data_IF_104692047048
#
_entry.id   IF_104692047048
#
_cell.length_a   1.000
_cell.length_b   1.000
_cell.length_c   1.000
_cell.angle_alpha   90.00
_cell.angle_beta   90.00
_cell.angle_gamma   90.00
#
_symmetry.space_group_name_H-M   'P 1'
#
loop_
_entity.id
_entity.type
_entity.pdbx_description
1 polymer ?
#
# COMPACT_ATOMS: atom_id res chain seq x y z
N UNK A 1 -27.01 -43.69 30.92
CA UNK A 1 -26.19 -42.86 31.33
C UNK A 1 -26.00 -41.65 30.47
N UNK A 2 -24.95 -41.90 29.44
CA UNK A 2 -24.93 -40.46 28.83
C UNK A 2 -26.16 -39.78 28.23
N UNK A 3 -27.27 -40.13 27.61
CA UNK A 3 -28.46 -39.42 27.20
C UNK A 3 -28.97 -38.97 28.08
N UNK A 4 -29.24 -39.10 29.37
CA UNK A 4 -29.37 -38.07 30.88
C UNK A 4 -28.62 -36.95 31.24
N UNK A 5 -27.24 -36.80 30.80
CA UNK A 5 -26.49 -35.90 31.12
C UNK A 5 -26.25 -34.92 30.11
N UNK A 6 -26.92 -34.97 28.75
CA UNK A 6 -27.08 -34.19 27.74
C UNK A 6 -28.47 -33.22 28.12
N UNK A 7 -29.10 -34.14 28.57
CA UNK A 7 -30.82 -33.68 28.65
C UNK A 7 -30.55 -32.20 29.84
N UNK A 8 -29.55 -33.07 30.92
CA UNK A 8 -29.40 -31.75 32.26
C UNK A 8 -28.74 -30.64 31.63
N UNK A 9 -27.67 -30.76 31.22
CA UNK A 9 -26.96 -29.70 30.88
C UNK A 9 -27.97 -28.71 29.47
N UNK A 10 -28.54 -29.28 29.12
CA UNK A 10 -29.55 -28.34 27.94
C UNK A 10 -30.43 -27.83 29.04
N UNK A 11 -31.17 -28.19 29.97
CA UNK A 11 -32.04 -27.80 31.37
C UNK A 11 -30.75 -26.41 31.94
N UNK A 12 -29.78 -26.68 32.51
CA UNK A 12 -29.23 -26.10 33.38
C UNK A 12 -29.36 -24.42 32.45
N UNK A 13 -28.99 -24.52 30.77
CA UNK A 13 -28.62 -23.41 30.36
C UNK A 13 -29.61 -22.44 30.06
N UNK A 14 -31.42 -23.19 29.81
CA UNK A 14 -32.24 -22.70 29.74
C UNK A 14 -33.09 -21.95 30.88
N UNK A 15 -32.20 -21.96 32.54
CA UNK A 15 -32.62 -21.35 33.33
C UNK A 15 -32.00 -20.14 34.12
N UNK A 16 -30.95 -20.01 33.07
CA UNK A 16 -29.99 -18.51 33.16
C UNK A 16 -30.32 -17.13 32.90
N UNK A 17 -31.78 -17.67 32.11
CA UNK A 17 -32.23 -16.10 31.02
C UNK A 17 -33.78 -15.14 31.92
N UNK A 18 -33.91 -15.77 33.49
CA UNK A 18 -34.74 -15.55 33.97
C UNK A 18 -34.49 -14.66 35.61
N UNK A 19 -33.21 -14.02 35.30
CA UNK A 19 -32.93 -13.09 36.85
C UNK A 19 -31.89 -12.28 36.88
N UNK A 20 -32.65 -10.95 36.09
CA UNK A 20 -31.91 -9.91 36.93
C UNK A 20 -33.09 -8.50 36.18
N UNK A 21 -33.95 -8.30 37.26
CA UNK A 21 -34.19 -6.58 37.51
C UNK A 21 -33.39 -6.34 38.62
N UNK A 22 -33.65 -4.71 38.49
CA UNK A 22 -33.23 -4.26 39.92
C UNK A 22 -31.54 -3.50 39.65
N UNK A 23 -31.56 -1.99 39.12
CA UNK A 23 -30.49 -1.47 38.50
C UNK A 23 -29.40 -0.94 39.99
N UNK A 24 -28.55 -0.68 39.45
CA UNK A 24 -27.42 0.24 39.59
C UNK A 24 -26.53 0.97 38.90
N UNK A 25 -26.62 3.02 38.41
CA UNK A 25 -25.84 2.80 37.74
C UNK A 25 -24.74 3.29 38.12
N UNK A 26 -23.62 2.45 36.95
CA UNK A 26 -22.12 2.99 36.54
C UNK A 26 -21.93 2.85 35.21
N UNK A 27 -21.65 3.85 34.48
CA UNK A 27 -21.20 4.15 33.04
C UNK A 27 -19.77 3.31 32.98
N UNK A 28 -19.75 2.11 32.47
CA UNK A 28 -18.97 1.83 31.62
C UNK A 28 -19.15 2.05 30.24
N UNK A 29 -17.95 2.74 30.00
CA UNK A 29 -17.94 3.04 28.28
C UNK A 29 -16.87 2.27 27.86
N UNK A 30 -17.50 1.29 26.99
CA UNK A 30 -17.22 0.42 26.24
C UNK A 30 -17.90 0.49 24.90
N UNK A 31 -18.11 1.87 24.37
CA UNK A 31 -18.59 1.71 23.28
C UNK A 31 -18.01 1.05 21.69
N UNK A 32 -17.99 -0.09 21.97
CA UNK A 32 -17.71 -0.84 20.10
C UNK A 32 -18.96 -0.35 19.42
N UNK A 33 -18.73 0.61 18.10
CA UNK A 33 -19.26 0.54 17.30
C UNK A 33 -19.96 -0.37 16.71
N UNK A 34 -21.05 -0.49 17.11
CA UNK A 34 -22.22 -1.38 16.43
C UNK A 34 -22.40 -1.08 15.05
N UNK A 35 -22.06 -1.83 14.36
CA UNK A 35 -22.09 -2.29 12.81
C UNK A 35 -23.41 -2.06 12.34
N UNK A 36 -24.88 -1.74 12.56
CA UNK A 36 -25.70 -1.67 11.82
C UNK A 36 -26.32 -0.65 11.11
N UNK A 37 -25.77 0.50 11.04
CA UNK A 37 -26.54 1.39 10.08
C UNK A 37 -26.08 1.93 8.69
N UNK A 38 -24.94 1.16 7.84
CA UNK A 38 -25.17 0.77 6.78
C UNK A 38 -26.24 1.01 5.70
N UNK A 39 -26.97 2.06 5.22
CA UNK A 39 -28.37 1.79 4.35
C UNK A 39 -28.50 0.39 3.27
N UNK A 40 -29.30 -0.35 3.10
CA UNK A 40 -29.39 -1.58 2.29
C UNK A 40 -28.48 -1.74 0.92
N UNK A 41 -28.43 -0.36 0.64
CA UNK A 41 -27.72 -0.28 -0.86
C UNK A 41 -27.13 0.70 -0.58
N UNK A 42 -25.65 0.59 -0.41
CA UNK A 42 -24.40 1.03 -0.12
C UNK A 42 -23.03 0.65 -0.43
N UNK A 43 -22.46 0.46 -1.70
CA UNK A 43 -21.26 0.47 -2.59
C UNK A 43 -20.14 1.01 -2.52
N UNK A 44 -18.99 0.76 -2.15
CA UNK A 44 -17.43 1.19 -2.17
C UNK A 44 -17.20 0.55 -3.26
N UNK A 45 -16.69 1.60 -4.09
CA UNK A 45 -15.36 1.10 -5.38
C UNK A 45 -14.37 1.12 -4.97
N UNK A 46 -13.00 0.72 -4.89
CA UNK A 46 -11.60 0.39 -4.94
C UNK A 46 -10.93 0.01 -5.89
N UNK A 47 -9.92 1.02 -6.53
CA UNK A 47 -9.52 1.11 -7.78
C UNK A 47 -8.02 1.09 -7.39
N UNK A 48 -7.32 -0.04 -7.89
CA UNK A 48 -5.70 -0.22 -7.29
C UNK A 48 -4.77 -0.54 -8.73
N UNK A 49 -3.11 -0.51 -8.49
CA UNK A 49 -2.75 -0.91 -9.66
C UNK A 49 -3.05 -2.83 -9.87
N UNK A 50 -2.03 -3.15 -10.27
CA UNK A 50 -1.83 -4.48 -10.05
C UNK A 50 -0.77 -5.20 -8.92
N UNK A 51 -0.90 -6.76 -8.50
CA UNK A 51 0.05 -6.54 -7.68
C UNK A 51 1.30 -6.60 -8.09
N UNK A 52 2.29 -6.36 -9.36
CA UNK A 52 2.95 -6.34 -10.21
C UNK A 52 3.53 -4.76 -9.72
N UNK A 53 2.63 -3.96 -9.35
CA UNK A 53 2.73 -2.50 -9.41
C UNK A 53 2.28 -1.49 -7.61
N UNK A 54 2.01 -2.35 -7.71
CA UNK A 54 0.62 -2.33 -6.22
C UNK A 54 0.71 -2.74 -5.34
N UNK A 55 1.22 -4.04 -4.89
CA UNK A 55 0.77 -5.34 -4.06
C UNK A 55 -0.15 -5.05 -3.03
N UNK A 56 0.83 -3.85 -1.94
CA UNK A 56 0.09 -3.36 -0.94
C UNK A 56 -1.11 -2.97 -0.90
N UNK A 57 -1.49 -2.00 -1.93
CA UNK A 57 -2.91 -1.22 -2.50
C UNK A 57 -3.96 -2.61 -2.69
N UNK A 58 -3.48 -3.40 -3.10
CA UNK A 58 -4.61 -4.39 -3.81
C UNK A 58 -4.34 -5.30 -2.81
N UNK A 59 -3.65 -6.56 -2.10
CA UNK A 59 -3.95 -6.70 -0.62
C UNK A 59 -4.68 -6.00 0.39
N UNK A 60 -4.66 -5.08 -0.03
CA UNK A 60 -5.58 -4.12 1.55
C UNK A 60 -6.89 -3.99 0.78
N UNK A 61 -7.21 -3.55 -0.58
CA UNK A 61 -8.17 -4.14 -1.25
C UNK A 61 -8.90 -5.13 -1.11
N UNK A 62 -8.21 -5.94 -1.37
CA UNK A 62 -8.69 -7.58 -1.05
C UNK A 62 -9.53 -8.18 0.02
N UNK A 63 -8.16 -7.74 1.22
CA UNK A 63 -8.75 -7.98 2.42
C UNK A 63 -10.13 -6.88 2.93
N UNK A 64 -10.04 -5.64 2.68
CA UNK A 64 -11.20 -4.78 2.88
C UNK A 64 -12.53 -5.65 2.12
N UNK A 65 -12.64 -6.28 1.02
CA UNK A 65 -13.23 -6.77 0.45
C UNK A 65 -14.02 -8.22 1.62
N UNK A 66 -12.84 -8.95 0.92
CA UNK A 66 -13.40 -9.88 2.12
C UNK A 66 -13.76 -9.90 3.50
N UNK A 67 -13.78 -8.49 4.02
CA UNK A 67 -14.41 -8.72 5.65
C UNK A 67 -15.79 -7.90 5.32
N UNK A 68 -16.21 -7.01 3.94
CA UNK A 68 -17.30 -6.26 4.06
C UNK A 68 -18.31 -7.00 3.06
N UNK A 69 -17.53 -8.27 2.16
CA UNK A 69 -18.59 -8.70 0.90
C UNK A 69 -18.14 -8.24 -0.24
N UNK A 70 -18.55 -9.32 -1.10
CA UNK A 70 -18.64 -8.20 -2.88
C UNK A 70 -19.88 -7.87 -2.83
N UNK A 71 -20.91 -7.43 -2.47
CA UNK A 71 -21.47 -7.12 -2.74
C UNK A 71 -21.81 -5.64 -2.27
N UNK A 72 -20.93 -5.46 -1.07
CA UNK A 72 -20.69 -3.88 -0.99
C UNK A 72 -19.48 -3.17 -1.39
N UNK A 73 -18.30 -3.92 -1.77
CA UNK A 73 -16.95 -3.89 -2.41
C UNK A 73 -16.85 -4.21 -3.59
N UNK A 74 -16.70 -3.64 -4.42
CA UNK A 74 -16.29 -3.39 -5.91
C UNK A 74 -14.96 -2.90 -6.17
N UNK A 75 -13.88 -3.60 -6.59
CA UNK A 75 -12.35 -3.96 -7.04
C UNK A 75 -12.49 -3.65 -8.27
N UNK A 76 -11.67 -2.93 -9.02
CA UNK A 76 -10.96 -2.71 -10.50
C UNK A 76 -9.72 -2.45 -10.23
N UNK A 77 -9.24 -2.47 -11.45
CA UNK A 77 -7.40 -2.48 -11.28
C UNK A 77 -7.27 -1.55 -12.72
N UNK A 78 -6.62 -0.15 -12.44
CA UNK A 78 -6.08 0.09 -13.87
C UNK A 78 -4.86 -0.53 -14.28
N UNK A 79 -4.36 -0.26 -15.80
CA UNK A 79 -3.74 -0.41 -16.52
C UNK A 79 -1.89 -0.66 -15.86
N UNK A 80 -1.31 -1.69 -16.00
CA UNK A 80 0.05 -1.39 -15.40
C UNK A 80 1.27 -0.56 -16.43
N UNK A 81 0.44 -0.09 -17.41
CA UNK A 81 1.06 0.74 -18.44
C UNK A 81 -0.08 1.92 -18.12
N UNK A 82 -0.52 2.45 -17.24
CA UNK A 82 -1.33 3.55 -17.15
C UNK A 82 -1.05 4.49 -18.07
N UNK A 83 0.18 5.41 -18.65
CA UNK A 83 0.70 6.57 -19.20
C UNK A 83 0.28 6.26 -20.30
N UNK A 84 0.28 4.92 -21.08
CA UNK A 84 -0.28 4.87 -22.69
C UNK A 84 -1.74 4.24 -23.05
N UNK A 85 -1.92 3.96 -22.01
CA UNK A 85 -3.25 3.65 -21.82
C UNK A 85 -4.57 4.50 -21.02
N UNK A 86 -3.97 5.60 -20.94
CA UNK A 86 -4.87 6.77 -20.41
C UNK A 86 -6.46 6.84 -20.56
N UNK A 87 -6.90 6.12 -21.33
CA UNK A 87 -8.50 5.83 -21.80
C UNK A 87 -9.08 5.09 -21.07
N UNK A 88 -8.21 3.47 -21.22
CA UNK A 88 -8.54 2.40 -20.33
C UNK A 88 -8.48 3.03 -18.83
N UNK A 89 -7.63 3.51 -18.56
CA UNK A 89 -7.59 4.23 -16.82
C UNK A 89 -8.63 4.69 -16.55
N UNK A 90 -9.10 6.08 -17.41
CA UNK A 90 -10.19 6.78 -17.10
C UNK A 90 -11.88 5.99 -16.92
N UNK A 91 -12.03 5.04 -17.78
CA UNK A 91 -13.17 4.45 -17.97
C UNK A 91 -13.38 3.36 -17.09
N UNK A 92 -12.21 2.82 -16.59
CA UNK A 92 -12.36 1.75 -15.43
C UNK A 92 -12.93 2.36 -14.21
N UNK A 93 -12.30 3.68 -13.88
CA UNK A 93 -12.47 4.35 -12.54
C UNK A 93 -14.23 4.77 -12.93
N UNK A 94 -14.50 5.31 -14.20
CA UNK A 94 -15.83 6.04 -14.46
C UNK A 94 -16.81 5.09 -14.81
N UNK A 95 -16.57 3.18 -15.41
CA UNK A 95 -18.08 2.63 -15.31
C UNK A 95 -18.43 2.01 -13.24
N UNK A 96 -17.65 2.09 -12.54
CA UNK A 96 -17.62 1.93 -10.91
C UNK A 96 -19.04 2.90 -10.77
N UNK A 97 -18.99 3.99 -11.38
CA UNK A 97 -20.31 4.89 -11.10
C UNK A 97 -21.56 4.90 -11.93
N UNK A 98 -21.45 3.51 -12.74
CA UNK A 98 -22.44 3.10 -13.13
C UNK A 98 -23.63 2.59 -12.54
N UNK A 99 -23.40 1.93 -11.30
CA UNK A 99 -24.18 1.69 -10.49
C UNK A 99 -24.51 2.10 -9.74
N UNK A 100 -25.88 1.93 -9.44
CA UNK A 100 -26.94 3.05 -8.77
C UNK A 100 -26.56 3.35 -7.48
N UNK A 101 -25.98 2.24 -6.62
CA UNK A 101 -25.77 1.77 -5.27
C UNK A 101 -24.33 2.51 -4.94
N UNK A 102 -23.52 2.62 -5.86
CA UNK A 102 -22.35 3.51 -5.58
C UNK A 102 -22.18 4.67 -4.81
N UNK A 103 -21.87 4.51 -3.69
CA UNK A 103 -21.63 5.70 -3.14
C UNK A 103 -20.26 6.25 -2.58
N UNK A 104 -19.03 5.83 -3.16
CA UNK A 104 -17.68 6.00 -3.04
C UNK A 104 -16.97 5.53 -3.89
N UNK A 105 -15.97 6.24 -4.33
CA UNK A 105 -14.88 5.35 -5.14
C UNK A 105 -13.53 5.81 -4.93
N UNK A 106 -12.64 5.27 -4.74
CA UNK A 106 -11.18 5.41 -4.01
C UNK A 106 -10.27 4.88 -5.40
N UNK A 107 -9.43 5.79 -5.25
CA UNK A 107 -8.72 5.36 -6.35
C UNK A 107 -7.17 5.17 -5.55
N UNK A 108 -5.96 4.75 -5.01
CA UNK A 108 -5.18 4.07 -4.99
C UNK A 108 -4.04 4.32 -5.81
N UNK A 109 -2.99 5.26 -5.09
CA UNK A 109 -1.75 5.44 -6.47
C UNK A 109 -2.68 6.24 -7.29
N UNK A 110 -3.19 7.48 -6.96
CA UNK A 110 -4.23 8.23 -8.33
C UNK A 110 -3.59 8.54 -8.96
N UNK A 111 -3.36 7.72 -10.25
CA UNK A 111 -2.18 7.92 -11.41
C UNK A 111 -3.07 8.86 -12.35
N UNK A 112 -2.28 9.07 -13.45
CA UNK A 112 -2.90 10.00 -14.58
C UNK A 112 -4.27 9.46 -15.05
N UNK A 113 -5.01 10.33 -15.30
CA UNK A 113 -6.49 9.99 -15.66
C UNK A 113 -7.22 9.65 -14.60
N UNK A 114 -7.00 10.05 -13.55
CA UNK A 114 -8.18 9.95 -11.89
C UNK A 114 -8.47 11.37 -12.02
N UNK A 115 -7.77 12.55 -12.03
CA UNK A 115 -8.82 13.72 -12.11
C UNK A 115 -9.78 14.15 -12.54
N UNK A 116 -9.83 13.52 -14.01
CA UNK A 116 -10.33 13.21 -15.04
C UNK A 116 -11.50 12.32 -15.19
N UNK A 117 -11.54 11.16 -14.17
CA UNK A 117 -12.56 10.21 -13.85
C UNK A 117 -13.20 11.26 -13.24
N UNK A 118 -12.87 11.41 -12.09
CA UNK A 118 -13.72 12.32 -11.13
C UNK A 118 -14.33 13.47 -11.29
N UNK A 119 -14.24 14.06 -12.53
CA UNK A 119 -14.85 15.17 -13.24
C UNK A 119 -16.08 14.51 -13.56
N UNK A 120 -15.40 13.60 -14.70
CA UNK A 120 -16.85 12.47 -15.48
C UNK A 120 -17.73 12.11 -14.67
N UNK A 121 -17.51 11.74 -13.32
CA UNK A 121 -18.44 11.24 -12.18
C UNK A 121 -19.08 12.33 -11.61
N UNK A 122 -18.46 13.39 -11.17
CA UNK A 122 -18.89 14.29 -10.57
C UNK A 122 -19.94 14.82 -11.59
N UNK A 123 -20.11 15.20 -12.95
CA UNK A 123 -21.00 15.95 -13.64
C UNK A 123 -21.94 14.65 -13.62
N UNK A 124 -22.02 13.49 -13.71
CA UNK A 124 -22.98 12.77 -13.84
C UNK A 124 -23.94 12.46 -12.73
N UNK A 125 -23.08 11.66 -11.75
CA UNK A 125 -23.28 11.60 -10.22
C UNK A 125 -22.23 12.68 -9.57
N UNK A 126 -22.84 13.44 -8.72
CA UNK A 126 -22.08 14.53 -7.84
C UNK A 126 -22.54 13.40 -6.58
N UNK A 127 -23.48 12.79 -6.29
CA UNK A 127 -23.63 12.03 -5.19
C UNK A 127 -22.29 11.11 -4.67
N UNK A 128 -21.51 10.85 -6.03
CA UNK A 128 -20.89 9.95 -5.15
C UNK A 128 -19.34 10.65 -4.56
N UNK A 129 -18.95 10.37 -3.50
CA UNK A 129 -18.01 10.38 -2.86
C UNK A 129 -16.36 9.96 -3.64
N UNK A 130 -15.76 10.91 -4.28
CA UNK A 130 -14.42 10.40 -5.31
C UNK A 130 -12.97 10.78 -3.81
N UNK A 131 -12.38 9.81 -4.06
CA UNK A 131 -11.06 9.89 -2.87
C UNK A 131 -9.81 9.23 -3.28
N UNK A 132 -8.69 10.22 -3.46
CA UNK A 132 -7.55 10.05 -4.15
C UNK A 132 -6.60 9.51 -2.66
N UNK A 133 -6.11 8.43 -3.18
CA UNK A 133 -4.70 8.00 -2.64
C UNK A 133 -2.98 8.26 -3.18
N UNK A 134 -2.13 8.22 -2.44
CA UNK A 134 -0.87 8.98 -3.13
C UNK A 134 -0.87 9.30 -4.33
N UNK A 135 -1.33 10.80 -4.39
CA UNK A 135 -1.85 11.16 -5.67
C UNK A 135 -0.43 11.05 -6.89
N UNK A 136 -0.32 10.79 -7.78
CA UNK A 136 0.76 11.09 -8.98
C UNK A 136 0.64 11.85 -9.69
N UNK A 137 -0.64 12.84 -9.77
CA UNK A 137 -1.14 13.72 -10.64
C UNK A 137 -0.82 14.79 -9.54
N UNK A 138 -0.81 16.38 -10.24
CA UNK A 138 -0.22 17.43 -9.40
C UNK A 138 -1.54 17.84 -8.04
N UNK A 139 -1.23 17.91 -6.79
CA UNK A 139 -2.54 18.31 -6.26
C UNK A 139 -3.29 19.02 -6.14
N UNK A 140 -2.90 20.49 -6.19
CA UNK A 140 -4.01 21.29 -7.25
C UNK A 140 -4.70 20.93 -7.83
N UNK A 141 -4.36 19.93 -9.02
CA UNK A 141 -5.35 19.42 -9.96
C UNK A 141 -6.50 18.54 -9.51
N UNK A 142 -5.33 17.30 -9.08
CA UNK A 142 -6.81 15.99 -8.16
C UNK A 142 -7.52 16.59 -7.70
N UNK A 143 -7.16 17.94 -6.21
CA UNK A 143 -7.61 18.43 -5.40
C UNK A 143 -8.84 19.34 -5.76
N UNK A 144 -9.00 19.94 -7.13
CA UNK A 144 -10.21 20.20 -7.55
C UNK A 144 -10.92 19.07 -7.93
N UNK A 145 -11.25 18.17 -7.98
CA UNK A 145 -12.16 17.67 -8.49
C UNK A 145 -12.52 16.00 -7.52
N UNK A 146 -11.05 15.60 -5.84
CA UNK A 146 -11.78 14.52 -5.44
C UNK A 146 -11.89 15.43 -4.54
N UNK A 147 -13.03 14.43 -3.20
CA UNK A 147 -13.75 15.11 -2.18
C UNK A 147 -12.65 15.10 -1.20
N UNK A 148 -11.25 14.38 -1.51
CA UNK A 148 -10.61 13.82 -0.58
C UNK A 148 -9.07 13.45 -1.09
N UNK A 149 -8.16 13.94 -0.80
CA UNK A 149 -6.81 13.76 -1.67
C UNK A 149 -6.04 13.41 -0.30
N UNK A 150 -5.46 12.10 -0.10
CA UNK A 150 -4.92 11.39 1.07
C UNK A 150 -3.11 10.88 0.68
N UNK A 151 -2.05 11.86 0.90
CA UNK A 151 -0.82 11.57 0.55
C UNK A 151 0.17 10.79 2.13
N UNK A 152 1.12 9.63 1.86
CA UNK A 152 1.92 10.44 2.78
C UNK A 152 2.98 11.28 2.91
N UNK A 153 4.09 11.80 3.63
CA UNK A 153 4.92 12.18 3.79
C UNK A 153 6.33 11.99 2.81
N UNK A 154 6.43 12.13 1.77
CA UNK A 154 7.34 11.10 0.72
C UNK A 154 8.48 11.96 0.94
N UNK A 155 8.36 13.64 1.41
CA UNK A 155 9.82 14.61 1.44
C UNK A 155 10.15 14.06 2.56
N UNK A 156 10.07 14.16 3.41
CA UNK A 156 10.54 14.01 5.06
C UNK A 156 11.02 12.35 5.12
N UNK A 157 10.84 11.71 4.19
CA UNK A 157 11.42 10.30 4.16
C UNK A 157 12.91 10.06 3.70
N UNK A 158 12.36 11.40 2.49
CA UNK A 158 13.72 11.34 1.87
C UNK A 158 15.26 10.97 2.77
N UNK A 159 15.41 11.82 4.14
CA UNK A 159 15.83 12.34 4.94
C UNK A 159 15.94 11.12 5.95
N UNK A 160 15.12 10.38 6.54
CA UNK A 160 14.88 9.39 7.26
C UNK A 160 15.48 7.90 6.30
N UNK A 161 15.64 7.86 5.21
CA UNK A 161 15.95 6.62 4.62
C UNK A 161 18.14 6.73 4.36
N UNK A 162 18.27 8.42 4.47
CA UNK A 162 19.45 8.34 4.26
C UNK A 162 20.02 8.42 5.77
N UNK A 163 19.47 8.83 6.41
CA UNK A 163 19.81 8.75 8.19
C UNK A 163 19.85 7.42 8.56
N UNK A 164 18.98 6.07 8.12
CA UNK A 164 19.29 5.20 8.53
C UNK A 164 20.34 4.11 7.57
N UNK A 165 20.84 4.28 6.86
CA UNK A 165 21.46 3.85 5.69
C UNK A 165 23.12 4.11 6.59
N UNK A 166 23.04 5.53 6.41
CA UNK A 166 24.42 5.90 7.64
C UNK A 166 24.58 5.15 8.90
N UNK A 167 23.18 5.38 9.78
CA UNK A 167 23.15 4.76 11.00
C UNK A 167 23.52 3.11 10.74
N UNK A 168 23.83 2.13 9.92
CA UNK A 168 23.89 0.72 9.36
C UNK A 168 25.30 1.19 8.54
N UNK A 169 25.92 1.98 8.83
CA UNK A 169 27.10 2.19 8.08
C UNK A 169 27.81 2.08 6.68
N UNK A 170 26.50 2.16 5.71
CA UNK A 170 26.98 2.83 4.59
C UNK A 170 27.39 3.99 4.21
N UNK A 171 28.76 4.21 2.96
CA UNK A 171 29.09 5.23 2.87
C UNK A 171 28.67 5.53 1.53
N UNK A 172 27.71 4.58 0.17
CA UNK A 172 27.31 4.80 -0.56
C UNK A 172 26.05 4.90 -0.58
N UNK A 173 25.30 5.62 -1.31
CA UNK A 173 23.63 5.75 -1.52
C UNK A 173 23.13 5.53 -3.21
N UNK A 174 23.08 4.66 -3.38
CA UNK A 174 22.43 4.01 -5.06
C UNK A 174 21.37 4.63 -5.43
N UNK A 175 20.47 5.60 -5.78
CA UNK A 175 19.21 6.26 -6.20
C UNK A 175 18.75 5.23 -7.85
N UNK A 176 17.69 4.44 -7.57
CA UNK A 176 17.39 3.89 -8.78
C UNK A 176 15.97 4.43 -9.25
N UNK A 177 15.97 5.01 -10.40
CA UNK A 177 14.70 5.68 -10.56
C UNK A 177 15.14 6.08 -12.32
N UNK A 178 14.06 6.55 -12.93
CA UNK A 178 13.71 7.01 -14.47
C UNK A 178 12.67 8.23 -13.94
N UNK A 179 13.00 9.08 -15.94
CA UNK A 179 12.77 10.44 -16.26
C UNK A 179 11.17 10.39 -15.45
N UNK A 180 10.44 9.59 -15.82
CA UNK A 180 8.24 10.27 -15.17
C UNK A 180 8.69 10.51 -13.81
N UNK A 181 8.99 9.31 -13.43
CA UNK A 181 9.07 9.65 -11.60
C UNK A 181 10.11 11.06 -11.16
N UNK A 182 10.94 11.07 -11.84
CA UNK A 182 11.87 12.41 -11.06
C UNK A 182 10.97 13.75 -11.99
N UNK A 183 10.45 13.89 -12.40
CA UNK A 183 9.26 14.96 -13.10
C UNK A 183 8.10 15.30 -11.84
N UNK A 184 7.95 14.22 -11.20
CA UNK A 184 7.17 14.49 -9.68
C UNK A 184 7.23 15.27 -9.14
N UNK A 185 6.38 16.43 -8.54
CA UNK A 185 7.08 17.29 -7.77
C UNK A 185 7.90 16.75 -6.33
N UNK A 186 6.79 15.77 -6.03
CA UNK A 186 7.49 15.01 -4.51
C UNK A 186 8.50 14.14 -4.73
N UNK A 187 8.61 13.47 -5.60
CA UNK A 187 9.95 12.73 -6.25
C UNK A 187 11.30 13.84 -6.08
N UNK A 188 11.05 14.73 -7.06
CA UNK A 188 12.47 15.25 -7.34
C UNK A 188 12.51 16.11 -5.61
N UNK A 189 11.65 16.22 -5.05
CA UNK A 189 11.82 16.88 -3.92
C UNK A 189 12.63 16.35 -2.53
N UNK A 190 12.11 14.78 -2.72
CA UNK A 190 12.44 13.59 -1.92
C UNK A 190 14.06 13.73 -2.34
N UNK A 191 14.32 13.51 -3.61
CA UNK A 191 15.99 13.44 -4.05
C UNK A 191 16.76 14.81 -3.67
N UNK A 192 16.65 15.59 -3.77
CA UNK A 192 16.91 17.30 -3.20
C UNK A 192 17.42 16.46 -1.77
N UNK A 193 16.38 16.40 -1.22
CA UNK A 193 16.77 16.09 0.61
C UNK A 193 17.35 14.98 0.49
N UNK A 194 17.26 13.77 0.02
CA UNK A 194 18.63 12.55 -0.17
C UNK A 194 19.83 13.41 -0.18
N UNK A 195 20.15 13.82 -1.10
CA UNK A 195 21.38 14.74 -1.44
C UNK A 195 22.11 15.13 -0.29
N UNK A 196 21.03 16.22 -0.32
CA UNK A 196 21.31 17.54 0.83
C UNK A 196 21.92 16.26 2.34
N UNK A 197 21.33 15.65 3.00
CA UNK A 197 21.29 14.77 3.85
C UNK A 197 22.48 13.44 3.86
N UNK A 198 22.71 13.34 2.22
CA UNK A 198 24.45 12.38 1.93
C UNK A 198 25.18 13.28 2.47
N UNK A 199 24.83 14.64 2.09
CA UNK A 199 26.23 15.36 2.16
C UNK A 199 26.73 15.68 3.69
N UNK A 200 25.21 16.08 4.26
CA UNK A 200 25.32 15.84 5.53
C UNK A 200 25.97 14.93 6.77
N UNK A 201 26.13 13.66 5.83
CA UNK A 201 26.50 12.68 6.90
C UNK A 201 27.59 12.33 5.80
N UNK A 202 28.42 12.88 5.04
CA UNK A 202 29.48 12.44 4.09
C UNK A 202 29.34 11.11 3.40
N UNK A 203 28.35 11.19 2.82
CA UNK A 203 27.93 9.39 2.37
C UNK A 203 28.16 9.73 0.62
N UNK A 204 28.06 9.25 -0.67
CA UNK A 204 28.55 9.04 -2.04
C UNK A 204 26.83 9.16 -2.16
N UNK A 205 26.14 9.98 -3.16
CA UNK A 205 24.80 9.74 -3.91
C UNK A 205 24.99 9.15 -5.20
N UNK A 206 24.47 7.91 -5.58
CA UNK A 206 25.05 8.10 -7.27
C UNK A 206 23.58 7.45 -7.60
N UNK A 207 22.91 8.37 -8.50
CA UNK A 207 21.86 8.54 -9.45
C UNK A 207 22.14 7.23 -10.61
N UNK A 208 21.34 6.46 -10.38
CA UNK A 208 21.25 4.98 -11.52
C UNK A 208 19.93 5.20 -12.36
N UNK A 209 19.88 4.88 -13.56
CA UNK A 209 18.72 5.16 -14.48
C UNK A 209 18.00 4.03 -14.45
N UNK A 210 16.32 3.41 -14.11
CA UNK A 210 16.01 1.93 -14.96
C UNK A 210 15.18 2.65 -15.99
N UNK A 211 14.56 1.66 -16.37
CA UNK A 211 13.49 1.70 -17.16
C UNK A 211 12.28 1.93 -16.59
N UNK A 212 11.63 2.70 -17.13
CA UNK A 212 10.15 2.68 -16.80
C UNK A 212 9.12 1.40 -17.33
N UNK A 213 8.51 1.37 -16.36
CA UNK A 213 7.70 -0.24 -16.23
C UNK A 213 6.50 0.23 -16.80
N UNK A 214 6.09 1.82 -17.22
CA UNK A 214 5.08 1.82 -18.10
C UNK A 214 5.35 2.30 -19.28
N UNK A 215 6.62 2.03 -19.88
CA UNK A 215 7.41 2.13 -21.22
C UNK A 215 7.07 0.83 -21.74
N UNK A 216 7.03 0.60 -23.27
CA UNK A 216 7.06 0.22 -23.69
C UNK A 216 7.87 -1.14 -23.78
N UNK A 217 8.98 -1.67 -22.89
CA UNK A 217 9.78 -2.40 -22.01
C UNK A 217 8.44 -3.39 -21.07
N UNK A 218 7.50 -2.61 -20.47
CA UNK A 218 6.73 -3.13 -19.23
C UNK A 218 7.33 -3.42 -18.48
N UNK A 219 6.57 -3.91 -17.52
CA UNK A 219 7.14 -4.12 -15.85
C UNK A 219 7.97 -5.28 -16.11
N UNK A 220 8.04 -6.69 -17.08
CA UNK A 220 8.77 -7.42 -17.69
C UNK A 220 10.07 -7.35 -18.02
N UNK A 221 10.43 -6.02 -18.77
CA UNK A 221 11.64 -5.94 -19.58
C UNK A 221 12.22 -4.65 -18.69
N UNK A 222 11.64 -3.82 -17.59
CA UNK A 222 12.57 -3.34 -16.33
C UNK A 222 12.77 -3.91 -15.09
N UNK A 223 11.92 -5.13 -14.77
CA UNK A 223 12.67 -6.24 -13.68
C UNK A 223 13.93 -7.13 -14.59
N UNK A 224 13.87 -6.86 -15.62
CA UNK A 224 14.84 -8.08 -16.20
C UNK A 224 16.03 -7.02 -16.34
N UNK A 225 16.31 -5.41 -16.18
CA UNK A 225 17.11 -4.86 -16.38
C UNK A 225 17.82 -4.54 -14.96
N UNK A 226 16.87 -4.65 -13.80
CA UNK A 226 17.44 -4.54 -12.51
C UNK A 226 18.23 -5.98 -12.50
N UNK A 227 17.61 -7.03 -12.72
CA UNK A 227 18.37 -8.48 -12.47
C UNK A 227 20.04 -8.23 -13.28
N UNK A 228 19.73 -7.72 -13.92
CA UNK A 228 20.58 -7.67 -15.20
C UNK A 228 22.17 -6.65 -14.29
N UNK A 229 21.63 -5.63 -14.07
CA UNK A 229 22.65 -4.39 -13.17
C UNK A 229 23.37 -3.98 -12.05
N UNK A 230 22.16 -5.23 -10.99
CA UNK A 230 22.38 -4.64 -9.95
C UNK A 230 23.83 -5.72 -9.16
N UNK A 231 24.21 -7.32 -9.84
CA UNK A 231 25.42 -7.65 -9.85
C UNK A 231 26.38 -6.83 -10.36
N UNK A 232 26.61 -5.97 -11.29
CA UNK A 232 27.52 -5.37 -11.65
C UNK A 232 27.39 -3.52 -10.64
N UNK A 233 26.23 -3.17 -10.32
CA UNK A 233 26.24 -2.04 -9.54
C UNK A 233 27.20 -2.08 -7.90
N UNK A 234 27.00 -3.71 -7.25
CA UNK A 234 27.30 -3.74 -6.01
C UNK A 234 28.75 -4.09 -6.40
N UNK A 235 29.52 -4.85 -7.18
CA UNK A 235 31.09 -4.79 -7.71
C UNK A 235 31.27 -3.34 -7.92
N UNK A 236 30.91 -2.18 -8.52
CA UNK A 236 31.06 -1.29 -8.61
C UNK A 236 31.27 0.12 -7.59
N UNK A 237 29.98 -0.30 -6.82
CA UNK A 237 29.75 0.35 -5.40
C UNK A 237 30.61 -0.25 -4.23
N UNK A 238 30.71 -1.13 -4.44
CA UNK A 238 30.99 -2.04 -2.96
C UNK A 238 30.14 -2.66 -1.92
N UNK A 239 30.46 -3.06 -1.05
CA UNK A 239 29.45 -3.69 0.38
C UNK A 239 28.96 -3.04 0.99
N UNK A 240 29.06 -1.54 1.55
CA UNK A 240 28.41 -0.57 1.89
C UNK A 240 27.51 0.27 1.22
N UNK A 241 27.40 0.01 0.32
CA UNK A 241 26.37 0.78 -0.42
C UNK A 241 24.91 0.15 -0.10
N UNK A 242 23.95 0.79 0.03
CA UNK A 242 22.54 1.20 0.00
C UNK A 242 21.98 1.61 -0.86
N UNK A 243 21.02 0.48 -1.14
CA UNK A 243 20.12 0.64 -2.94
C UNK A 243 18.96 1.13 -2.34
N UNK A 244 18.36 2.17 -3.31
CA UNK A 244 16.69 2.69 -3.40
C UNK A 244 16.48 2.77 -4.86
N UNK A 245 15.21 1.85 -5.14
CA UNK A 245 14.42 2.34 -6.17
C UNK A 245 12.96 3.07 -5.74
N UNK A 246 12.76 3.84 -7.11
CA UNK A 246 11.50 4.53 -6.92
C UNK A 246 10.29 3.87 -7.35
N UNK A 247 10.14 2.61 -7.73
CA UNK A 247 8.63 2.06 -8.39
C UNK A 247 9.04 0.48 -7.58
N UNK A 248 7.77 0.27 -7.46
CA UNK A 248 7.65 -1.16 -6.94
C UNK A 248 8.15 -2.20 -8.24
N UNK A 249 7.70 -2.49 -8.99
CA UNK A 249 8.43 -3.19 -9.79
C UNK A 249 9.44 -3.38 -10.29
N UNK A 250 10.45 -2.75 -9.91
CA UNK A 250 11.98 -2.80 -9.00
C UNK A 250 12.62 -3.59 -8.36
N UNK A 251 11.55 -3.07 -7.21
CA UNK A 251 11.51 -3.72 -5.51
C UNK A 251 11.85 -5.28 -5.15
N UNK A 252 11.20 -6.49 -6.15
CA UNK A 252 11.41 -7.63 -6.14
C UNK A 252 13.00 -8.04 -7.02
N UNK A 253 12.79 -7.82 -7.95
CA UNK A 253 14.51 -8.12 -8.33
C UNK A 253 15.99 -7.29 -7.72
N UNK A 254 15.38 -6.36 -7.62
CA UNK A 254 16.49 -5.74 -6.49
C UNK A 254 17.04 -6.24 -5.32
N UNK A 255 15.74 -6.57 -4.38
CA UNK A 255 15.70 -7.53 -3.10
C UNK A 255 16.21 -8.67 -3.89
N UNK A 256 16.14 -9.87 -4.74
CA UNK A 256 16.37 -10.70 -5.02
C UNK A 256 18.19 -10.76 -5.24
N UNK A 257 18.68 -9.95 -5.93
CA UNK A 257 19.92 -9.82 -6.29
C UNK A 257 20.70 -8.93 -5.06
N UNK A 258 20.47 -8.17 -4.42
CA UNK A 258 20.58 -7.74 -3.11
C UNK A 258 21.24 -9.41 -2.21
N UNK A 259 20.51 -10.11 -1.79
CA UNK A 259 20.22 -11.45 -1.08
C UNK A 259 21.52 -11.80 -2.02
N UNK A 260 21.58 -12.15 -2.97
CA UNK A 260 22.53 -12.87 -3.81
C UNK A 260 24.12 -12.45 -3.56
N UNK A 261 24.14 -11.34 -4.17
CA UNK A 261 25.57 -10.28 -4.06
C UNK A 261 25.82 -9.49 -3.73
N UNK A 262 25.11 -9.12 -2.16
CA UNK A 262 25.69 -8.04 -1.79
C UNK A 262 24.95 -6.77 -1.70
N UNK A 263 25.21 -5.93 -0.46
CA UNK A 263 24.85 -4.42 -0.41
C UNK A 263 23.74 -4.03 0.60
N UNK A 264 22.82 -3.06 0.89
CA UNK A 264 22.13 -2.94 1.97
C UNK A 264 20.39 -2.50 1.16
N UNK A 265 19.50 -3.12 1.88
CA UNK A 265 17.71 -2.74 0.93
C UNK A 265 17.71 -1.84 2.29
N UNK A 266 17.21 -0.54 2.19
CA UNK A 266 16.74 0.08 3.44
C UNK A 266 15.21 -0.03 3.34
N UNK A 267 14.70 0.49 2.52
CA UNK A 267 13.10 0.02 2.02
C UNK A 267 12.83 0.89 0.24
N UNK A 268 11.92 0.21 0.47
CA UNK A 268 11.26 0.68 -0.87
C UNK A 268 10.45 1.87 -0.50
N UNK A 269 10.08 2.47 -1.80
CA UNK A 269 9.49 3.81 -1.76
C UNK A 269 7.62 3.16 -1.17
N UNK A 270 7.07 2.13 -1.28
CA UNK A 270 6.33 1.53 -0.54
C UNK A 270 6.85 0.80 0.63
N UNK A 271 7.15 0.57 1.63
CA UNK A 271 7.89 -0.29 2.28
C UNK A 271 6.66 -1.09 3.03
N UNK A 272 6.64 -2.09 2.83
CA UNK A 272 6.05 -3.72 3.83
C UNK A 272 6.68 -4.81 3.46
N UNK A 273 6.45 -5.61 4.45
CA UNK A 273 7.06 -6.79 3.97
C UNK A 273 6.16 -7.73 3.39
N UNK A 274 5.36 -7.09 2.01
CA UNK A 274 4.69 -7.98 1.14
C UNK A 274 5.20 -7.23 -0.13
N UNK A 275 6.04 -6.17 0.29
CA UNK A 275 6.53 -5.10 -1.22
C UNK A 275 7.91 -5.57 -1.53
N UNK A 276 7.63 -6.93 -2.39
CA UNK A 276 8.87 -7.71 -2.79
C UNK A 276 9.20 -8.87 -2.20
N UNK A 277 9.37 -8.68 -1.48
CA UNK A 277 9.92 -10.28 -0.26
C UNK A 277 9.01 -11.46 -0.44
N UNK A 278 8.04 -11.17 -0.28
CA UNK A 278 7.67 -12.82 -0.76
C UNK A 278 8.14 -13.76 -2.04
N UNK A 279 8.25 -12.76 -3.31
CA UNK A 279 8.60 -12.85 -4.77
C UNK A 279 9.92 -13.69 -4.93
N UNK A 280 11.33 -12.34 -4.23
CA UNK A 280 12.48 -12.64 -3.75
C UNK A 280 12.96 -14.03 -2.95
N UNK A 281 12.14 -13.88 -2.24
CA UNK A 281 12.56 -15.02 -0.85
C UNK A 281 12.20 -16.64 -1.41
N UNK A 282 10.78 -16.32 -2.28
CA UNK A 282 10.73 -17.40 -2.68
C UNK A 282 9.11 -17.76 -1.39
N UNK A 283 8.65 -16.88 -0.15
CA UNK A 283 7.95 -17.49 0.58
C UNK A 283 6.45 -17.57 0.22
N UNK A 284 5.62 -18.46 0.80
CA UNK A 284 4.33 -18.69 0.72
C UNK A 284 3.59 -18.04 2.06
N UNK A 285 3.35 -16.88 1.98
CA UNK A 285 2.68 -16.59 3.38
C UNK A 285 1.10 -16.44 3.48
N UNK A 286 0.60 -17.06 2.99
CA UNK A 286 -0.42 -17.65 2.82
C UNK A 286 -1.22 -18.11 4.38
N UNK A 287 -0.43 -18.52 5.25
CA UNK A 287 -0.84 -18.96 6.39
C UNK A 287 -0.90 -17.81 7.45
N UNK A 288 0.25 -17.05 6.88
CA UNK A 288 0.74 -15.61 7.67
C UNK A 288 -0.50 -14.66 7.36
N UNK A 289 -1.35 -14.73 6.04
CA UNK A 289 -1.88 -13.46 5.84
C UNK A 289 -3.06 -12.70 6.88
N UNK A 290 -2.94 -11.47 6.66
CA UNK A 290 -3.23 -10.10 7.80
C UNK A 290 -2.71 -10.46 9.21
N UNK A 291 -1.76 -11.18 9.80
CA UNK A 291 -0.66 -10.97 10.33
C UNK A 291 0.83 -10.65 10.45
N UNK A 292 0.57 -9.49 10.42
CA UNK A 292 2.30 -8.35 9.94
C UNK A 292 3.13 -9.25 11.30
N UNK A 293 2.92 -9.57 12.00
CA UNK A 293 4.06 -10.00 12.73
C UNK A 293 5.09 -11.68 13.00
N UNK A 294 3.60 -12.23 12.53
CA UNK A 294 3.99 -13.66 12.13
C UNK A 294 5.11 -13.46 10.33
N UNK A 295 4.38 -12.63 9.55
CA UNK A 295 4.78 -12.04 8.38
C UNK A 295 6.49 -11.53 8.41
N UNK A 296 6.42 -10.46 9.23
CA UNK A 296 7.94 -10.21 9.61
C UNK A 296 8.99 -10.95 9.93
N UNK A 297 8.62 -12.00 10.90
CA UNK A 297 9.43 -12.99 11.27
C UNK A 297 9.86 -13.61 10.32
N UNK A 298 8.85 -14.58 9.20
CA UNK A 298 9.18 -15.30 8.11
C UNK A 298 9.91 -14.59 7.26
N UNK A 299 10.29 -13.25 7.32
CA UNK A 299 10.77 -12.42 6.14
C UNK A 299 12.30 -12.35 6.78
N UNK A 300 12.11 -12.17 7.69
CA UNK A 300 13.56 -12.06 8.93
C UNK A 300 14.34 -13.35 9.05
N UNK A 301 13.80 -14.37 8.92
CA UNK A 301 14.05 -15.56 9.19
C UNK A 301 14.79 -16.31 7.77
N UNK A 302 13.90 -15.82 6.65
CA UNK A 302 14.62 -16.06 5.50
C UNK A 302 15.69 -15.45 4.69
N UNK A 303 15.57 -14.04 5.01
CA UNK A 303 16.95 -13.12 4.93
C UNK A 303 17.89 -13.46 5.50
N UNK A 304 18.15 -13.84 7.10
CA UNK A 304 19.18 -14.60 8.08
C UNK A 304 20.01 -15.65 7.23
N UNK A 305 18.82 -16.36 7.06
CA UNK A 305 19.29 -17.64 6.49
C UNK A 305 19.90 -17.94 4.93
N UNK A 306 19.86 -16.46 4.57
CA UNK A 306 20.63 -16.58 2.99
C UNK A 306 21.62 -15.48 3.46
N UNK A 307 22.51 -15.47 4.96
CA UNK A 307 23.07 -14.32 5.41
C UNK A 307 23.15 -12.48 4.93
N UNK A 308 21.76 -12.32 5.08
CA UNK A 308 21.21 -10.57 5.00
C UNK A 308 20.91 -10.00 6.20
N UNK A 309 21.47 -10.56 7.32
CA UNK A 309 21.37 -10.11 8.44
C UNK A 309 21.62 -8.99 8.90
N UNK A 310 20.79 -7.46 9.25
CA UNK A 310 21.66 -6.19 9.24
C UNK A 310 21.45 -5.33 8.17
N UNK A 311 21.08 -6.09 6.90
CA UNK A 311 21.52 -5.48 5.42
C UNK A 311 20.26 -5.10 4.80
N UNK A 312 18.76 -5.44 5.51
CA UNK A 312 17.55 -4.97 5.21
C UNK A 312 16.85 -4.78 5.87
N UNK A 313 15.85 -3.82 5.58
CA UNK A 313 14.94 -3.18 6.31
C UNK A 313 13.52 -3.25 5.29
N UNK A 314 12.57 -2.54 6.59
CA UNK A 314 11.16 -2.36 5.87
C UNK A 314 10.02 -2.30 7.23
N UNK A 315 9.42 -1.56 6.54
CA UNK A 315 8.11 -1.04 7.85
C UNK A 315 7.69 -2.22 8.29
N UNK A 316 7.20 -2.51 9.98
CA UNK A 316 6.15 -2.84 10.52
C UNK A 316 4.79 -3.11 9.85
N UNK A 317 4.69 -2.00 9.46
CA UNK A 317 3.07 -1.87 8.57
C UNK A 317 3.22 -2.03 7.09
N UNK A 318 2.73 -2.34 6.23
CA UNK A 318 2.05 -2.09 5.27
C UNK A 318 1.29 -0.54 5.25
N UNK A 319 1.15 0.79 4.67
CA UNK A 319 1.01 2.12 3.93
C UNK A 319 0.37 1.54 3.30
N UNK A 320 0.34 1.10 2.36
CA UNK A 320 -0.66 0.99 1.52
C UNK A 320 -1.84 0.17 1.40
N UNK A 321 -1.47 -1.10 1.69
CA UNK A 321 -2.54 -1.55 2.72
C UNK A 321 -3.41 -1.14 3.62
N UNK A 322 -2.93 -0.48 4.90
CA UNK A 322 -3.92 -0.21 5.60
C UNK A 322 -4.20 1.54 5.22
N UNK A 323 -4.10 1.77 3.85
CA UNK A 323 -4.51 2.96 3.08
C UNK A 323 -5.67 2.96 2.46
N UNK A 324 -6.09 1.55 1.60
CA UNK A 324 -6.85 0.88 1.26
C UNK A 324 -8.14 0.76 2.13
N UNK A 325 -7.94 0.11 3.24
CA UNK A 325 -9.36 0.40 4.32
C UNK A 325 -9.50 0.91 4.97
N UNK A 326 -7.98 2.31 5.28
CA UNK A 326 -8.39 3.49 5.89
C UNK A 326 -9.20 4.20 5.33
N UNK A 327 -9.37 4.46 3.46
CA UNK A 327 -10.00 5.37 3.12
C UNK A 327 -11.56 4.74 2.10
N UNK A 328 -11.34 3.59 2.25
CA UNK A 328 -12.50 2.91 1.80
C UNK A 328 -13.38 2.63 3.49
N UNK A 329 -12.89 2.82 4.70
CA UNK A 329 -13.84 2.86 6.18
C UNK A 329 -14.23 4.33 6.24
N UNK A 330 -13.95 5.26 5.51
CA UNK A 330 -14.30 6.56 5.47
C UNK A 330 -15.73 6.76 5.07
N UNK A 331 -16.33 6.87 4.04
CA UNK A 331 -17.45 6.60 3.43
C UNK A 331 -18.68 6.21 4.51
N UNK A 332 -18.31 5.37 5.41
CA UNK A 332 -19.33 4.41 6.07
C UNK A 332 -19.67 5.59 7.27
N UNK A 333 -18.39 6.16 7.73
CA UNK A 333 -18.89 6.61 9.03
C UNK A 333 -19.67 8.31 8.82
N UNK A 334 -19.40 8.53 7.61
CA UNK A 334 -19.86 9.72 7.00
C UNK A 334 -20.90 10.05 6.94
N UNK A 335 -22.18 9.83 7.35
CA UNK A 335 -23.27 9.64 7.48
C UNK A 335 -22.89 11.26 8.53
N UNK A 336 -21.92 11.58 9.07
CA UNK A 336 -21.51 12.39 10.03
C UNK A 336 -20.91 13.39 10.10
N UNK A 337 -19.60 12.71 8.89
CA UNK A 337 -18.14 13.74 9.05
C UNK A 337 -17.81 14.74 7.93
N UNK A 338 -18.41 14.19 6.72
CA UNK A 338 -17.89 15.43 5.57
C UNK A 338 -19.06 17.38 5.96
N UNK A 339 -18.97 17.32 7.54
CA UNK A 339 -19.15 18.98 7.93
C UNK A 339 -17.83 19.80 8.69
N UNK A 340 -16.79 19.24 7.69
CA UNK A 340 -15.73 19.74 8.42
C UNK A 340 -15.14 20.92 7.28
#
# INVERSE_FOLDING_TARGET
MKKFLSLLLALAMALTLMACGGGNDTPDNTDEPNNTDAPANYKIGIVTGSVSQSEDDRRGAEAFQAEYGEDMVTLAIYPDNFTEELETTIQNIVNLSSDPDMKAIIVNQAVPGTTEAFRKIKESRPDIICIAGESHEDLPEIGSAADLVCNNDFVSRGYLIIRTAHELGCDTFVHISFPRHLAYETMSRRLAIMKAACEEFGMKLVEETAPDPTSDVGVSGAQAYILEKVPEWVGKYGEKAAYFCTNDAHTEPLLKQLVEYGGYFIEADLPSPLMGYPGALGLDLTEEAGDFEKILAKVESAINEKGGAGRFGTWAYSYGYTLSAGLASMPRTSSTVLLI
#
